data_IF_945058560654
#
_entry.id   IF_945058560654
#
_cell.length_a   1.000
_cell.length_b   1.000
_cell.length_c   1.000
_cell.angle_alpha   90.00
_cell.angle_beta   90.00
_cell.angle_gamma   90.00
#
_symmetry.space_group_name_H-M   'P 1'
#
loop_
_entity.id
_entity.type
_entity.pdbx_description
1 polymer ?
#
# COMPACT_ATOMS: atom_id res chain seq x y z
N UNK A 1 2.42 -5.65 -20.62
CA UNK A 1 3.25 -6.92 -19.72
C UNK A 1 4.76 -6.62 -20.28
N UNK A 2 5.31 -6.05 -20.85
CA UNK A 2 6.94 -6.00 -21.04
C UNK A 2 7.19 -4.75 -19.89
N UNK A 3 6.57 -3.81 -19.67
CA UNK A 3 6.88 -2.59 -18.46
C UNK A 3 7.20 -2.73 -16.58
N UNK A 4 6.00 -4.28 -16.57
CA UNK A 4 6.20 -4.45 -15.39
C UNK A 4 7.33 -5.41 -15.24
N UNK A 5 7.54 -6.57 -16.66
CA UNK A 5 9.05 -7.00 -16.46
C UNK A 5 10.33 -6.52 -16.47
N UNK A 6 10.29 -5.31 -16.83
CA UNK A 6 11.29 -3.93 -16.86
C UNK A 6 11.70 -3.66 -14.96
N UNK A 7 10.33 -3.33 -14.64
CA UNK A 7 10.55 -2.89 -13.13
C UNK A 7 11.09 -4.28 -12.31
N UNK A 8 10.50 -5.40 -12.38
CA UNK A 8 11.10 -6.31 -11.71
C UNK A 8 12.70 -6.49 -11.97
N UNK A 9 13.24 -6.28 -12.94
CA UNK A 9 14.52 -6.65 -13.51
C UNK A 9 15.46 -5.16 -13.48
N UNK A 10 14.69 -4.37 -12.50
CA UNK A 10 15.39 -3.11 -12.05
C UNK A 10 15.62 -3.32 -10.60
N UNK A 11 14.45 -3.79 -9.95
CA UNK A 11 14.36 -4.32 -8.36
C UNK A 11 15.66 -5.35 -7.83
N UNK A 12 15.67 -6.42 -9.13
CA UNK A 12 16.86 -7.30 -8.96
C UNK A 12 18.45 -7.13 -8.61
N UNK A 13 18.29 -5.95 -9.87
CA UNK A 13 19.66 -5.52 -9.98
C UNK A 13 20.43 -4.44 -8.98
N UNK A 14 19.66 -3.71 -8.20
CA UNK A 14 19.42 -2.92 -7.03
C UNK A 14 19.85 -4.04 -5.50
N UNK A 15 19.35 -5.28 -5.92
CA UNK A 15 19.79 -6.02 -4.37
C UNK A 15 21.05 -6.68 -4.79
N UNK A 16 21.58 -6.48 -5.63
CA UNK A 16 23.38 -7.05 -6.36
C UNK A 16 24.29 -5.91 -5.48
N UNK A 17 23.60 -4.53 -5.05
CA UNK A 17 24.62 -3.69 -4.63
C UNK A 17 24.46 -3.66 -3.06
N UNK A 18 24.51 -4.94 -2.03
CA UNK A 18 24.80 -5.32 -0.74
C UNK A 18 23.57 -4.66 0.24
N UNK A 19 22.66 -4.02 -0.48
CA UNK A 19 21.26 -3.72 0.64
C UNK A 19 20.85 -4.54 0.33
N UNK A 20 20.14 -4.80 1.93
CA UNK A 20 18.61 -6.14 2.21
C UNK A 20 17.78 -5.33 1.60
N UNK A 21 17.05 -6.12 0.32
CA UNK A 21 15.80 -5.84 -0.44
C UNK A 21 14.73 -6.61 0.11
N UNK A 22 13.59 -5.75 0.19
CA UNK A 22 12.39 -6.85 0.26
C UNK A 22 11.26 -6.27 -0.34
N UNK A 23 10.88 -7.74 -0.76
CA UNK A 23 8.90 -7.74 -1.67
C UNK A 23 8.28 -8.33 -1.01
N UNK A 24 7.19 -7.76 -1.09
CA UNK A 24 5.86 -8.58 -0.46
C UNK A 24 4.71 -7.79 -1.18
N UNK A 25 3.82 -9.03 -0.52
CA UNK A 25 2.30 -8.71 -1.55
C UNK A 25 1.62 -9.09 0.08
N UNK A 26 0.30 -8.66 0.24
CA UNK A 26 -0.45 -8.66 1.05
C UNK A 26 -1.99 -8.01 0.21
N UNK A 27 -2.95 -8.72 1.25
CA UNK A 27 -4.34 -7.93 1.20
C UNK A 27 -4.57 -7.20 2.41
N UNK A 28 -5.36 -6.14 2.30
CA UNK A 28 -6.24 -4.83 3.00
C UNK A 28 -6.93 -5.58 3.19
N UNK A 29 -8.09 -4.58 4.50
CA UNK A 29 -9.47 -4.22 4.06
C UNK A 29 -9.28 -2.58 4.98
N UNK A 30 -10.56 -2.15 3.95
CA UNK A 30 -10.62 -0.62 4.39
C UNK A 30 -11.70 -0.52 5.38
N UNK A 31 -12.14 0.90 6.28
CA UNK A 31 -13.38 0.89 7.03
C UNK A 31 -14.21 0.89 6.50
N UNK A 32 -14.51 0.84 4.71
CA UNK A 32 -15.65 1.41 4.17
C UNK A 32 -16.10 -0.08 3.56
N UNK A 33 -15.43 -1.52 4.18
CA UNK A 33 -15.84 -2.99 3.57
C UNK A 33 -14.92 -3.05 2.31
N UNK A 34 -14.32 -2.36 1.52
CA UNK A 34 -13.20 -2.53 0.88
C UNK A 34 -12.58 -3.00 0.77
N UNK A 35 -12.45 -4.41 -0.28
CA UNK A 35 -10.97 -5.13 -0.54
C UNK A 35 -10.14 -4.60 -1.39
N UNK A 36 -8.69 -4.55 -0.96
CA UNK A 36 -7.89 -4.27 -1.46
C UNK A 36 -6.90 -5.33 -1.81
N UNK A 37 -5.85 -5.59 -2.62
CA UNK A 37 -4.51 -6.26 -3.08
C UNK A 37 -3.26 -4.73 -3.15
N UNK A 38 -2.20 -4.81 -2.34
CA UNK A 38 -1.06 -4.22 -1.43
C UNK A 38 0.20 -5.58 -1.90
N UNK A 39 0.68 -4.52 -2.77
CA UNK A 39 2.11 -5.38 -3.02
C UNK A 39 3.26 -4.20 -3.20
N UNK A 40 4.64 -4.30 -2.40
CA UNK A 40 6.21 -3.68 -2.28
C UNK A 40 7.35 -4.10 -2.23
N UNK A 41 7.96 -3.30 -3.00
CA UNK A 41 9.56 -3.29 -2.69
C UNK A 41 10.35 -2.43 -2.07
N UNK A 42 10.81 -2.58 -0.95
CA UNK A 42 11.52 -1.87 -0.17
C UNK A 42 13.17 -2.24 -0.12
N UNK A 43 13.91 -1.44 0.56
CA UNK A 43 15.26 -1.27 0.37
C UNK A 43 15.60 -0.92 1.92
N UNK A 44 16.52 -1.32 2.92
CA UNK A 44 17.49 -1.19 3.90
C UNK A 44 18.53 -0.21 3.64
N UNK A 45 18.79 1.07 3.71
CA UNK A 45 19.41 2.19 3.13
C UNK A 45 20.59 1.67 4.68
N UNK A 46 19.96 2.31 5.62
CA UNK A 46 21.08 2.11 6.82
C UNK A 46 20.70 1.39 7.86
N UNK A 47 20.81 0.06 8.65
CA UNK A 47 20.73 -0.53 9.36
C UNK A 47 18.85 -0.85 9.39
N UNK A 48 18.38 0.07 10.13
CA UNK A 48 17.09 -0.25 10.56
C UNK A 48 16.27 0.54 9.68
N UNK A 49 16.91 1.58 8.98
CA UNK A 49 15.81 2.20 8.06
C UNK A 49 15.89 1.86 6.61
N UNK A 50 14.96 2.32 6.19
CA UNK A 50 14.49 1.71 4.76
C UNK A 50 13.84 2.76 4.13
N UNK A 51 13.19 2.26 2.66
CA UNK A 51 12.77 3.21 2.00
C UNK A 51 11.95 1.94 0.86
N UNK A 52 10.48 2.05 1.14
CA UNK A 52 9.57 1.63 0.44
C UNK A 52 8.83 2.39 -0.83
N UNK A 53 8.16 1.28 -1.90
CA UNK A 53 7.85 1.92 -2.89
C UNK A 53 6.39 0.92 -2.54
N UNK A 54 4.98 1.05 -2.65
CA UNK A 54 4.08 0.48 -2.59
C UNK A 54 3.24 0.79 -3.24
N UNK A 55 2.40 0.12 -3.92
CA UNK A 55 0.93 -0.73 -4.82
C UNK A 55 -0.09 -1.16 -4.19
N UNK A 56 -1.21 -0.10 -4.36
CA UNK A 56 -2.54 -0.93 -3.69
C UNK A 56 -3.32 -0.63 -4.95
N UNK A 57 -4.20 -1.69 -4.96
CA UNK A 57 -5.54 -1.30 -5.83
C UNK A 57 -6.58 -2.30 -5.22
N UNK A 58 -8.07 -1.60 -5.34
CA UNK A 58 -8.92 -2.13 -4.91
C UNK A 58 -9.50 -3.54 -5.47
N UNK A 59 -10.42 -4.55 -5.20
CA UNK A 59 -10.97 -5.05 -6.21
C UNK A 59 -12.65 -5.52 -5.53
N UNK A 60 -12.61 -5.02 -4.85
CA UNK A 60 -14.32 -4.83 -4.67
C UNK A 60 -14.76 -3.47 -4.91
N UNK A 61 -16.42 -3.96 -5.26
CA UNK A 61 -16.92 -2.51 -5.49
C UNK A 61 -17.79 -2.02 -4.28
N UNK A 62 -17.82 -1.06 -3.92
CA UNK A 62 -18.98 -0.78 -3.19
C UNK A 62 -20.21 -0.93 -3.63
N UNK A 63 -21.49 -1.24 -2.52
CA UNK A 63 -22.71 -1.12 -3.56
C UNK A 63 -23.81 0.01 -3.97
N UNK A 64 -22.97 1.12 -3.59
CA UNK A 64 -23.47 2.09 -4.16
C UNK A 64 -22.86 2.91 -5.54
N UNK A 65 -21.84 2.35 -5.60
CA UNK A 65 -21.05 2.04 -7.18
C UNK A 65 -21.27 1.27 -7.88
N UNK A 66 -21.35 1.81 -9.38
CA UNK A 66 -21.40 0.31 -10.59
C UNK A 66 -19.66 0.03 -10.70
N UNK A 67 -19.23 0.95 -10.61
CA UNK A 67 -17.55 0.31 -11.18
C UNK A 67 -16.88 1.97 -10.29
N UNK A 68 -16.14 1.35 -9.42
CA UNK A 68 -14.98 1.88 -8.56
C UNK A 68 -13.50 1.17 -8.30
N UNK A 69 -12.88 1.89 -9.66
CA UNK A 69 -11.53 1.61 -9.43
C UNK A 69 -10.78 2.45 -8.65
N UNK A 70 -9.77 2.16 -7.16
CA UNK A 70 -8.80 2.93 -6.35
C UNK A 70 -7.58 2.60 -6.67
N UNK A 71 -6.81 3.22 -7.49
CA UNK A 71 -5.17 2.51 -7.53
C UNK A 71 -4.54 4.06 -6.54
N UNK A 72 -3.24 2.90 -5.47
CA UNK A 72 -2.58 4.32 -4.76
C UNK A 72 -1.21 3.47 -4.81
N UNK A 73 -0.21 4.60 -4.94
CA UNK A 73 1.46 4.64 -4.90
C UNK A 73 1.43 5.38 -4.22
N UNK A 74 2.60 4.75 -3.36
CA UNK A 74 3.31 4.83 -1.93
C UNK A 74 4.55 5.19 -2.41
N UNK A 75 5.67 6.06 -1.31
CA UNK A 75 6.63 6.63 -1.20
C UNK A 75 6.84 6.62 0.48
N UNK A 76 7.43 5.29 0.95
CA UNK A 76 7.70 5.43 2.74
C UNK A 76 8.95 5.39 3.03
N UNK A 77 9.34 6.21 3.83
CA UNK A 77 10.34 6.07 4.80
C UNK A 77 9.68 5.04 5.85
N UNK A 78 10.70 3.60 6.18
CA UNK A 78 10.19 2.76 7.18
C UNK A 78 11.79 2.92 8.37
N UNK A 79 11.36 2.58 10.05
CA UNK A 79 12.24 1.72 10.88
C UNK A 79 11.96 0.78 11.25
N UNK A 80 12.29 -0.31 11.09
CA UNK A 80 12.15 -1.72 11.84
C UNK A 80 12.71 -1.82 13.20
N UNK A 81 12.34 -2.13 14.22
CA UNK A 81 12.41 -2.00 15.60
C UNK A 81 12.66 -3.81 15.84
N UNK A 82 13.43 -4.28 15.91
CA UNK A 82 12.85 -5.65 16.34
C UNK A 82 12.94 -5.43 18.11
N UNK A 83 11.70 -6.33 18.02
CA UNK A 83 11.24 -6.85 19.79
C UNK A 83 12.33 -8.01 20.36
N UNK A 84 12.23 -8.89 19.52
CA UNK A 84 12.02 -10.42 19.59
C UNK A 84 12.93 -10.94 18.50
N UNK A 85 13.47 -11.89 18.29
CA UNK A 85 14.71 -12.98 17.53
C UNK A 85 13.74 -12.97 16.05
N UNK A 86 12.33 -13.04 16.54
CA UNK A 86 11.48 -13.69 15.04
C UNK A 86 10.11 -12.59 15.30
N UNK A 87 10.00 -11.24 16.47
CA UNK A 87 8.73 -10.20 16.17
C UNK A 87 9.96 -8.96 16.04
N UNK A 88 8.96 -8.09 15.01
CA UNK A 88 9.46 -6.68 14.98
C UNK A 88 8.31 -5.82 14.53
N UNK A 89 8.50 -4.99 14.85
CA UNK A 89 7.74 -3.25 14.78
C UNK A 89 8.15 -2.39 13.15
N UNK A 90 7.38 -1.96 12.52
CA UNK A 90 7.72 -1.28 11.36
C UNK A 90 6.94 -0.25 11.03
N UNK A 91 6.66 1.11 12.07
CA UNK A 91 6.44 2.33 11.38
C UNK A 91 7.10 2.77 10.36
N UNK A 92 5.82 3.23 9.37
CA UNK A 92 5.73 4.25 8.09
C UNK A 92 5.58 5.44 7.96
N UNK A 93 5.91 5.89 7.39
CA UNK A 93 5.83 7.07 6.99
C UNK A 93 5.62 7.73 5.33
N UNK A 94 5.29 8.19 4.91
CA UNK A 94 5.48 8.62 3.30
C UNK A 94 4.43 9.85 2.67
N UNK A 95 4.30 9.55 1.47
CA UNK A 95 3.07 10.30 0.71
C UNK A 95 2.78 9.30 -0.10
N UNK A 96 1.43 9.34 -0.17
CA UNK A 96 0.46 8.46 -1.19
C UNK A 96 -0.05 9.42 -2.04
N UNK A 97 0.02 9.11 -3.35
CA UNK A 97 -0.66 9.07 -4.65
C UNK A 97 -1.51 8.34 -5.29
N UNK A 98 -2.70 8.73 -4.56
CA UNK A 98 -4.27 7.88 -5.33
C UNK A 98 -5.05 8.33 -6.25
N UNK A 99 -5.31 7.63 -7.11
CA UNK A 99 -6.11 7.74 -8.29
C UNK A 99 -7.38 7.01 -8.01
N UNK A 100 -8.59 7.24 -8.43
CA UNK A 100 -9.85 6.87 -8.22
C UNK A 100 -10.79 7.12 -9.47
N UNK A 101 -11.30 6.26 -10.09
CA UNK A 101 -12.25 6.31 -11.41
C UNK A 101 -13.81 5.95 -10.52
N UNK A 102 -14.61 7.05 -10.31
CA UNK A 102 -15.96 6.03 -10.15
C UNK A 102 -16.90 6.66 -11.19
N UNK A 103 -17.74 5.58 -11.17
CA UNK A 103 -19.12 6.13 -12.47
C UNK A 103 -20.27 5.55 -11.30
N UNK A 104 -20.95 6.80 -11.39
CA UNK A 104 -22.69 6.53 -10.25
C UNK A 104 -23.54 5.53 -11.18
N UNK A 105 -24.16 5.17 -10.47
CA UNK A 105 -25.56 4.17 -11.26
C UNK A 105 -26.05 4.86 -11.68
N UNK A 106 -26.99 6.53 -11.03
CA UNK A 106 -27.90 7.28 -11.29
C UNK A 106 -27.39 8.14 -12.87
N UNK A 107 -26.00 8.09 -12.71
CA UNK A 107 -25.51 9.23 -13.87
C UNK A 107 -24.74 8.51 -14.65
N UNK A 108 -24.67 8.72 -15.96
CA UNK A 108 -23.64 8.42 -16.94
C UNK A 108 -22.42 9.04 -16.61
N UNK A 109 -21.97 9.87 -15.04
CA UNK A 109 -20.72 10.47 -15.43
C UNK A 109 -19.47 9.86 -14.86
N UNK A 110 -18.62 9.46 -15.38
CA UNK A 110 -17.41 9.13 -14.65
C UNK A 110 -16.59 9.93 -14.22
N UNK A 111 -16.10 10.32 -13.44
CA UNK A 111 -15.10 11.10 -12.28
C UNK A 111 -14.27 10.66 -12.05
N UNK A 112 -13.21 11.34 -12.57
CA UNK A 112 -11.97 11.05 -12.37
C UNK A 112 -10.91 11.74 -11.26
N UNK A 113 -10.92 12.10 -10.25
CA UNK A 113 -10.16 12.36 -8.90
C UNK A 113 -8.63 11.39 -8.61
N UNK A 114 -7.62 12.55 -8.35
CA UNK A 114 -6.66 12.16 -7.99
C UNK A 114 -5.70 12.78 -6.74
N UNK A 115 -5.50 12.38 -5.53
CA UNK A 115 -5.31 13.48 -4.72
C UNK A 115 -3.48 12.57 -4.23
N UNK A 116 -2.77 13.33 -3.73
CA UNK A 116 -1.31 13.23 -3.00
C UNK A 116 -1.97 13.40 -1.42
N UNK A 117 -1.71 12.45 -0.43
CA UNK A 117 -1.55 12.69 0.30
C UNK A 117 -0.59 12.33 1.59
N UNK A 118 -0.24 12.98 2.93
CA UNK A 118 0.49 12.26 3.89
C UNK A 118 -0.25 10.79 4.59
N UNK A 119 0.76 9.87 4.50
CA UNK A 119 0.53 8.61 5.09
C UNK A 119 1.47 7.89 5.78
N UNK A 120 0.43 7.74 6.83
CA UNK A 120 1.46 6.92 8.18
C UNK A 120 0.68 5.41 8.36
N UNK A 121 1.84 4.43 8.63
CA UNK A 121 1.03 3.38 9.05
C UNK A 121 2.18 2.59 10.19
N UNK A 122 1.89 1.31 10.28
CA UNK A 122 2.30 0.08 11.91
C UNK A 122 2.28 -1.24 11.17
N UNK A 123 3.49 -1.47 10.99
CA UNK A 123 3.21 -3.20 10.87
C UNK A 123 4.06 -3.83 12.19
N UNK A 124 3.45 -5.17 12.07
CA UNK A 124 3.85 -5.82 13.18
C UNK A 124 4.02 -7.07 12.46
N UNK A 125 5.65 -7.86 12.25
CA UNK A 125 6.55 -8.99 11.72
C UNK A 125 6.89 -9.94 12.32
N UNK A 126 6.07 -10.63 11.87
CA UNK A 126 6.68 -12.31 12.23
C UNK A 126 7.87 -13.01 11.19
N UNK A 127 9.12 -12.75 11.84
CA UNK A 127 9.76 -14.10 10.81
C UNK A 127 9.57 -15.08 10.93
N UNK A 128 9.11 -15.83 9.97
CA UNK A 128 9.41 -17.57 10.20
C UNK A 128 10.86 -18.13 10.26
N UNK A 129 11.58 -17.65 8.77
CA UNK A 129 13.19 -17.36 8.51
C UNK A 129 13.52 -16.02 8.25
N UNK A 130 15.03 -16.46 7.88
CA UNK A 130 15.70 -15.24 7.51
C UNK A 130 15.12 -14.59 6.24
N UNK A 131 14.34 -15.53 5.36
CA UNK A 131 14.20 -15.16 4.18
C UNK A 131 12.23 -14.62 4.18
N UNK A 132 11.76 -15.00 4.91
CA UNK A 132 10.28 -15.05 4.69
C UNK A 132 9.91 -14.79 5.76
N UNK A 133 8.97 -13.67 6.02
CA UNK A 133 7.92 -13.11 7.11
C UNK A 133 6.73 -12.69 6.75
N UNK A 134 5.81 -13.34 7.80
CA UNK A 134 4.57 -12.45 7.73
C UNK A 134 4.18 -11.19 8.72
N UNK A 135 3.35 -10.74 8.09
CA UNK A 135 3.27 -9.43 8.55
C UNK A 135 1.48 -8.90 8.78
N UNK A 136 1.05 -8.47 9.70
CA UNK A 136 -0.05 -7.51 9.59
C UNK A 136 0.01 -6.22 10.02
N UNK A 137 -0.64 -5.20 9.48
CA UNK A 137 -0.46 -3.78 9.96
C UNK A 137 -1.36 -2.64 9.04
N UNK A 138 -1.32 -1.75 9.84
CA UNK A 138 -2.44 -0.70 9.82
C UNK A 138 -1.78 0.69 8.52
N UNK A 139 -2.61 1.09 8.16
CA UNK A 139 -1.74 2.10 7.11
C UNK A 139 -3.36 3.25 6.96
N UNK A 140 -2.60 4.83 7.14
CA UNK A 140 -3.65 5.69 6.91
C UNK A 140 -3.30 6.54 6.22
N UNK A 141 -4.13 6.26 4.88
CA UNK A 141 -3.69 7.08 3.94
C UNK A 141 -4.24 8.50 3.46
N UNK A 142 -4.95 9.22 4.61
CA UNK A 142 -5.31 10.63 5.06
C UNK A 142 -5.67 10.38 3.45
N UNK A 143 -6.78 10.14 2.98
CA UNK A 143 -7.60 10.11 1.51
C UNK A 143 -8.91 11.64 2.14
N UNK A 144 -8.60 12.57 1.05
CA UNK A 144 -9.61 13.23 1.12
C UNK A 144 -9.82 13.73 0.04
N UNK A 145 -11.00 12.88 -0.54
CA UNK A 145 -11.67 13.30 -1.92
C UNK A 145 -12.42 14.92 -1.43
N UNK A 146 -12.76 15.66 -2.29
CA UNK A 146 -13.79 16.70 -2.73
C UNK A 146 -15.16 16.06 -3.14
N UNK A 147 -16.30 16.50 -2.73
CA UNK A 147 -17.42 16.45 -2.96
C UNK A 147 -17.60 15.65 -4.29
N UNK A 148 -17.70 14.63 -4.88
CA UNK A 148 -18.04 13.69 -6.07
C UNK A 148 -19.64 14.71 -6.31
N UNK A 149 -20.05 15.35 -6.84
CA UNK A 149 -21.51 15.51 -6.72
C UNK A 149 -21.94 16.01 -5.73
N UNK A 150 -23.21 15.55 -6.10
CA UNK A 150 -24.09 15.26 -4.68
C UNK A 150 -24.25 14.50 -3.64
N UNK A 151 -23.19 13.44 -3.66
CA UNK A 151 -22.77 13.00 -3.13
C UNK A 151 -21.84 13.24 -2.08
N UNK A 152 -22.26 13.29 -0.89
CA UNK A 152 -20.59 13.77 -0.12
C UNK A 152 -19.75 13.00 0.50
N UNK A 153 -18.96 13.19 -0.30
CA UNK A 153 -17.58 11.89 -0.53
C UNK A 153 -16.76 12.11 1.05
N UNK A 154 -17.44 11.53 1.83
CA UNK A 154 -16.98 11.85 3.34
C UNK A 154 -16.27 10.38 3.33
N UNK A 155 -14.91 10.26 3.59
CA UNK A 155 -14.13 9.04 3.93
C UNK A 155 -14.44 8.03 2.94
N UNK A 156 -13.77 8.49 1.84
CA UNK A 156 -13.28 7.18 1.26
C UNK A 156 -12.10 6.68 1.87
N UNK A 157 -12.59 5.48 2.45
CA UNK A 157 -10.95 4.49 3.20
C UNK A 157 -9.58 5.79 3.62
N UNK A 158 -9.66 6.30 4.52
CA UNK A 158 -8.53 6.60 4.65
C UNK A 158 -8.00 5.36 5.32
N UNK A 159 -8.47 4.79 6.38
CA UNK A 159 -7.71 2.97 6.84
C UNK A 159 -7.94 2.04 6.46
N UNK A 160 -6.41 1.21 6.22
CA UNK A 160 -6.73 0.29 5.62
C UNK A 160 -5.82 -0.81 6.92
N UNK A 161 -6.51 -2.11 7.48
CA UNK A 161 -5.77 -3.40 7.82
C UNK A 161 -5.61 -4.47 6.76
N UNK A 162 -4.01 -4.51 6.72
CA UNK A 162 -3.28 -5.14 5.95
C UNK A 162 -2.56 -6.95 6.58
N UNK A 163 -2.72 -7.92 6.05
CA UNK A 163 -1.85 -8.70 6.13
C UNK A 163 -1.67 -9.23 5.14
N UNK A 164 -0.21 -10.14 5.29
CA UNK A 164 0.62 -10.16 4.30
C UNK A 164 1.69 -11.30 4.44
N UNK A 165 2.44 -11.25 3.07
CA UNK A 165 4.09 -11.86 3.45
C UNK A 165 5.35 -11.27 2.76
N UNK A 166 6.13 -11.03 3.42
CA UNK A 166 7.22 -10.43 2.63
C UNK A 166 8.18 -11.48 2.94
N UNK A 167 9.08 -11.41 1.44
CA UNK A 167 10.81 -11.86 0.93
C UNK A 167 11.59 -10.94 0.99
N UNK A 168 12.53 -11.05 2.14
CA UNK A 168 14.07 -10.56 2.63
C UNK A 168 15.23 -11.37 1.36
N UNK A 169 15.43 -10.58 1.01
CA UNK A 169 16.49 -10.66 -0.39
C UNK A 169 18.12 -10.02 0.28
#
# INVERSE_FOLDING_TARGET
>A
MKKIVTSLILVGSLAMAGSFAQVGAGYSRGDNDTDNGTAFVGLNVLGNIGLRLEYSKNFSEHPEFSKEDISRYGLFATYTLPLVSSLSVTPKIGLTKTDGDFTVVDTVKSVTDSSTNFTYGLEVNYSYNEMISLFVGYTDYGNKFDNIGSVKASKLDSANYLFGIKLEI
#
